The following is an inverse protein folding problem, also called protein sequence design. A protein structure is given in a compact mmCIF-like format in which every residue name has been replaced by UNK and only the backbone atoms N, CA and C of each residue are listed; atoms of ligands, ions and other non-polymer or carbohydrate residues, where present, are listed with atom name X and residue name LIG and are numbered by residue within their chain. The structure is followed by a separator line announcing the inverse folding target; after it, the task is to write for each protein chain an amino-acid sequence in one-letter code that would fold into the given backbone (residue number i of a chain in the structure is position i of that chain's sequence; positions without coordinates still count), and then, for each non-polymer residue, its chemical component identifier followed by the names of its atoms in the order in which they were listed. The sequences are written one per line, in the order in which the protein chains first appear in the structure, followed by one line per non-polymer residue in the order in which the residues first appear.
data_IF_312220947170
#
_entry.id   IF_312220947170
#
_cell.length_a   1.000
_cell.length_b   1.000
_cell.length_c   1.000
_cell.angle_alpha   90.00
_cell.angle_beta   90.00
_cell.angle_gamma   90.00
#
_symmetry.space_group_name_H-M   'P 1'
#
loop_
_entity.id
_entity.type
_entity.pdbx_description
1 polymer ?
#
# COMPACT_ATOMS: atom_id res chain seq x y z
N UNK A 1 -9.70 10.77 8.95
CA UNK A 1 -9.75 9.04 8.45
C UNK A 1 -11.23 8.81 8.24
N UNK A 2 -11.58 9.48 9.03
CA UNK A 2 -13.61 9.18 9.20
C UNK A 2 -14.43 9.74 7.91
N UNK A 3 -13.51 9.76 6.78
CA UNK A 3 -14.02 10.29 5.14
C UNK A 3 -14.04 9.64 4.20
N UNK A 4 -12.95 8.60 4.38
CA UNK A 4 -13.01 7.82 3.80
C UNK A 4 -14.08 6.70 3.91
N UNK A 5 -14.94 6.19 2.75
CA UNK A 5 -15.83 5.30 3.69
C UNK A 5 -15.09 3.98 3.46
N UNK A 6 -14.25 3.62 4.11
CA UNK A 6 -13.09 2.68 3.84
C UNK A 6 -12.56 2.28 5.70
N UNK A 7 -12.20 0.84 5.38
CA UNK A 7 -10.82 0.69 6.79
C UNK A 7 -10.14 1.67 6.86
N UNK A 8 -9.96 1.49 8.54
CA UNK A 8 -8.95 2.77 8.96
C UNK A 8 -8.30 2.28 8.23
N UNK A 9 -6.87 0.49 7.74
CA UNK A 9 -5.75 0.57 7.93
C UNK A 9 -5.89 1.32 6.14
N UNK A 10 -6.43 1.06 6.01
CA UNK A 10 -6.98 1.65 3.92
C UNK A 10 -6.82 3.04 3.92
N UNK A 11 -7.76 3.83 4.81
CA UNK A 11 -7.61 5.28 5.04
C UNK A 11 -6.37 5.86 5.62
N UNK A 12 -5.72 4.70 5.93
CA UNK A 12 -4.02 5.40 6.70
C UNK A 12 -3.20 5.42 5.40
N UNK A 13 -3.55 4.30 4.78
CA UNK A 13 -2.48 4.00 3.70
C UNK A 13 -2.67 5.15 2.74
N UNK A 14 -3.86 5.54 1.89
CA UNK A 14 -4.11 6.74 1.46
C UNK A 14 -3.57 8.13 2.19
N UNK A 15 -3.43 8.50 3.06
CA UNK A 15 -2.98 9.64 3.90
C UNK A 15 -1.60 9.99 3.94
N UNK A 16 -0.67 8.24 3.88
CA UNK A 16 0.46 8.30 3.65
C UNK A 16 1.06 8.18 2.35
N UNK A 17 0.37 7.98 1.02
CA UNK A 17 0.47 8.00 -0.09
C UNK A 17 0.49 9.65 -0.42
N UNK A 18 0.03 10.50 0.39
CA UNK A 18 0.22 11.81 0.01
C UNK A 18 1.90 12.53 0.48
N UNK A 19 2.24 12.22 1.18
CA UNK A 19 3.43 12.69 1.95
C UNK A 19 4.38 11.89 1.13
N UNK A 20 4.00 10.78 1.20
CA UNK A 20 4.92 9.72 -0.13
C UNK A 20 4.72 9.77 -1.77
N UNK A 21 3.87 10.83 -2.05
CA UNK A 21 4.14 10.96 -3.54
C UNK A 21 3.79 9.85 -4.14
N UNK A 22 2.78 9.27 -3.99
CA UNK A 22 2.34 7.83 -4.75
C UNK A 22 0.75 7.73 -4.46
N UNK A 23 -0.29 8.95 -4.22
CA UNK A 23 -1.53 8.70 -4.06
C UNK A 23 -2.48 7.86 -5.75
N UNK A 24 -2.01 7.76 -6.60
CA UNK A 24 -2.35 7.06 -7.74
C UNK A 24 -2.56 5.84 -7.52
N UNK A 25 -1.20 4.91 -7.33
CA UNK A 25 -0.92 3.89 -6.91
C UNK A 25 -1.65 3.12 -5.81
N UNK A 26 -1.50 3.59 -4.83
CA UNK A 26 -2.33 3.09 -3.58
C UNK A 26 -3.68 3.46 -3.65
N UNK A 27 -4.06 4.13 -4.20
CA UNK A 27 -5.99 4.48 -5.04
C UNK A 27 -6.00 3.45 -5.59
N UNK A 28 -5.47 2.78 -6.67
CA UNK A 28 -5.28 1.51 -7.13
C UNK A 28 -5.32 0.28 -6.19
N UNK A 29 -4.04 0.11 -5.52
CA UNK A 29 -4.18 -0.83 -4.38
C UNK A 29 -5.27 -1.12 -3.51
N UNK A 30 -5.66 0.25 -2.91
CA UNK A 30 -7.22 0.56 -1.93
C UNK A 30 -8.31 -0.36 -2.60
N UNK A 31 -8.14 0.19 -4.35
CA UNK A 31 -9.36 0.01 -4.62
C UNK A 31 -9.40 -1.38 -5.00
N UNK A 32 -8.29 -2.24 -5.46
CA UNK A 32 -8.63 -4.13 -5.42
C UNK A 32 -8.74 -4.53 -4.43
N UNK A 33 -7.99 -3.88 -3.49
CA UNK A 33 -8.40 -4.79 -1.82
C UNK A 33 -9.82 -4.33 -1.57
N UNK A 34 -10.83 -3.51 -1.70
CA UNK A 34 -12.35 -3.48 -1.20
C UNK A 34 -13.17 -3.96 -2.32
N UNK A 35 -12.89 -4.56 -3.57
CA UNK A 35 -13.75 -5.57 -4.40
C UNK A 35 -13.34 -6.53 -4.05
N UNK A 36 -14.20 -7.87 -4.06
CA UNK A 36 -14.07 -9.09 -4.56
C UNK A 36 -12.85 -9.53 -5.35
N UNK A 37 -12.17 -10.83 -4.86
CA UNK A 37 -11.55 -11.42 -5.64
C UNK A 37 -11.71 -11.25 -7.43
N UNK A 38 -10.68 -10.47 -7.80
CA UNK A 38 -10.79 -10.48 -9.33
C UNK A 38 -10.19 -11.56 -10.16
N UNK A 39 -9.59 -12.49 -9.55
CA UNK A 39 -9.59 -13.94 -9.93
C UNK A 39 -10.32 -15.01 -10.45
N UNK A 40 -10.22 -15.56 -11.77
CA UNK A 40 -11.72 -16.22 -11.78
C UNK A 40 -10.92 -17.61 -11.98
N UNK A 41 -11.08 -19.13 -10.85
CA UNK A 41 -10.45 -19.94 -11.33
C UNK A 41 -11.83 -21.09 -11.66
N UNK A 42 -11.95 -21.62 -12.82
CA UNK A 42 -12.60 -23.08 -13.32
C UNK A 42 -11.91 -24.66 -12.82
N UNK A 43 -12.65 -25.00 -12.69
CA UNK A 43 -12.48 -26.23 -12.01
C UNK A 43 -11.71 -26.88 -12.88
N UNK A 44 -11.99 -27.17 -14.42
CA UNK A 44 -11.47 -27.86 -15.49
C UNK A 44 -9.99 -27.33 -15.99
N UNK A 45 -10.24 -26.22 -15.55
CA UNK A 45 -8.85 -25.12 -16.37
C UNK A 45 -8.33 -24.79 -15.00
N UNK A 46 -7.92 -25.10 -13.96
CA UNK A 46 -7.71 -24.55 -12.76
C UNK A 46 -5.97 -24.13 -12.92
N UNK A 47 -4.89 -25.25 -13.73
CA UNK A 47 -3.81 -25.05 -13.87
C UNK A 47 -3.29 -24.22 -14.92
N UNK A 48 -4.51 -23.93 -16.42
CA UNK A 48 -4.12 -22.67 -17.07
C UNK A 48 -4.48 -21.40 -16.29
N UNK A 49 -5.65 -21.12 -15.54
CA UNK A 49 -5.83 -20.05 -14.62
C UNK A 49 -4.60 -20.13 -13.89
N UNK A 50 -4.24 -20.56 -13.12
CA UNK A 50 -3.15 -20.32 -12.36
C UNK A 50 -2.01 -19.79 -13.16
N UNK A 51 -1.54 -20.80 -13.86
CA UNK A 51 -0.04 -20.09 -15.20
C UNK A 51 -0.49 -19.01 -15.62
N UNK A 52 -1.79 -18.65 -15.81
CA UNK A 52 -2.37 -17.10 -16.67
C UNK A 52 -1.69 -15.85 -15.33
N UNK A 53 -1.99 -16.46 -13.85
CA UNK A 53 -1.83 -15.55 -12.76
C UNK A 53 -0.50 -15.01 -12.75
N UNK A 54 0.29 -16.10 -12.61
CA UNK A 54 1.92 -16.13 -12.45
C UNK A 54 2.74 -15.24 -12.99
N UNK A 55 1.94 -14.94 -14.89
CA UNK A 55 2.57 -14.17 -15.34
C UNK A 55 2.16 -12.72 -15.10
N UNK A 56 1.27 -12.48 -13.76
CA UNK A 56 1.56 -11.26 -12.98
C UNK A 56 2.30 -10.86 -12.09
N UNK A 57 2.41 -12.25 -11.43
CA UNK A 57 3.63 -12.00 -10.27
C UNK A 57 4.84 -11.04 -10.39
N UNK A 58 4.79 -10.15 -8.82
CA UNK A 58 5.33 -9.07 -8.75
C UNK A 58 6.30 -9.69 -7.72
N UNK A 59 7.53 -10.32 -8.10
CA UNK A 59 8.25 -10.55 -6.56
C UNK A 59 8.12 -9.53 -5.88
N UNK A 60 8.33 -9.66 -4.29
CA UNK A 60 8.15 -9.34 -2.91
C UNK A 60 6.67 -8.34 -3.04
N UNK A 61 5.97 -8.61 -3.75
CA UNK A 61 4.69 -8.03 -3.18
C UNK A 61 3.37 -8.21 -3.95
N UNK A 62 2.47 -8.99 -3.65
CA UNK A 62 0.92 -9.29 -3.74
C UNK A 62 0.46 -8.22 -4.34
N UNK A 63 0.29 -6.88 -3.52
CA UNK A 63 -0.42 -5.06 -3.23
C UNK A 63 -0.24 -5.14 -4.49
N UNK A 64 1.24 -5.19 -5.50
CA UNK A 64 1.84 -4.80 -6.30
C UNK A 64 1.58 -5.66 -7.57
N UNK A 65 1.34 -6.55 -7.29
CA UNK A 65 0.86 -7.46 -8.72
C UNK A 65 -0.59 -7.09 -8.51
N UNK A 66 -1.47 -6.60 -7.65
CA UNK A 66 -2.93 -6.12 -8.16
C UNK A 66 -2.53 -4.92 -8.86
N UNK A 67 -2.10 -4.03 -8.36
CA UNK A 67 -1.21 -2.39 -8.96
C UNK A 67 -1.23 -3.30 -10.96
N UNK A 68 0.11 -3.80 -10.96
CA UNK A 68 -0.16 -4.24 -11.91
C UNK A 68 -0.91 -4.81 -13.05
N UNK A 69 -1.99 -6.03 -12.08
CA UNK A 69 -2.73 -6.38 -13.20
C UNK A 69 -4.13 -5.37 -13.97
N UNK A 70 -4.44 -4.07 -12.95
CA UNK A 70 -5.12 -3.31 -12.96
C UNK A 70 -4.17 -1.95 -14.51
N UNK A 71 -3.26 -1.76 -14.31
CA UNK A 71 -2.80 -1.05 -15.00
C UNK A 71 -2.57 -1.75 -16.66
N UNK A 72 -2.41 -2.98 -16.69
CA UNK A 72 -2.41 -4.25 -17.43
C UNK A 72 -3.51 -3.86 -18.68
N UNK A 73 -4.76 -4.05 -17.28
CA UNK A 73 -6.56 -4.19 -18.16
C UNK A 73 -6.31 -2.40 -18.69
N UNK A 74 -5.85 -1.81 -17.65
CA UNK A 74 -6.28 0.01 -18.10
C UNK A 74 -5.50 -0.05 -19.62
N UNK A 75 -4.35 -0.48 -19.89
CA UNK A 75 -3.53 -0.72 -21.42
C UNK A 75 -4.38 -1.16 -22.45
N UNK A 76 -4.64 -2.11 -21.72
CA UNK A 76 -5.93 -2.96 -23.23
C UNK A 76 -7.42 -2.39 -23.24
N UNK A 77 -7.02 -0.85 -22.57
CA UNK A 77 -8.79 -0.28 -22.66
C UNK A 77 -9.95 -0.79 -22.14
N UNK A 78 -9.46 -2.20 -21.22
CA UNK A 78 -10.66 -3.01 -20.10
C UNK A 78 -11.43 -3.98 -21.01
N UNK A 79 -10.29 -4.29 -22.21
CA UNK A 79 -11.19 -5.34 -23.27
C UNK A 79 -11.75 -6.75 -22.30
N UNK A 80 -12.99 -7.14 -22.83
CA UNK A 80 -13.60 -8.13 -21.94
C UNK A 80 -12.40 -9.67 -22.61
N UNK A 81 -12.05 -9.49 -23.81
CA UNK A 81 -11.27 -10.75 -24.83
C UNK A 81 -9.96 -11.00 -23.81
N UNK A 82 -9.34 -9.78 -23.75
CA UNK A 82 -7.96 -9.74 -22.31
C UNK A 82 -8.22 -10.57 -21.26
N UNK A 83 -9.19 -9.91 -19.89
CA UNK A 83 -9.43 -10.17 -19.25
C UNK A 83 -10.19 -11.77 -19.32
N UNK A 84 -10.63 -12.66 -20.39
CA UNK A 84 -11.57 -13.56 -20.40
C UNK A 84 -10.11 -14.36 -20.91
N UNK A 85 -8.72 -14.38 -21.72
CA UNK A 85 -7.52 -14.87 -22.05
C UNK A 85 -7.13 -15.26 -20.81
N UNK A 86 -7.08 -14.13 -19.85
CA UNK A 86 -6.11 -13.80 -18.17
C UNK A 86 -6.61 -14.74 -17.38
N UNK A 87 -7.94 -15.21 -17.05
CA UNK A 87 -8.53 -15.61 -16.13
C UNK A 87 -9.42 -14.58 -15.30
N UNK A 88 -9.43 -12.92 -15.35
CA UNK A 88 -9.51 -12.21 -14.54
C UNK A 88 -11.60 -12.04 -14.79
N UNK A 89 -12.08 -11.54 -14.09
CA UNK A 89 -13.37 -11.14 -13.94
C UNK A 89 -13.50 -9.57 -14.37
N UNK A 90 -14.06 -9.44 -15.57
CA UNK A 90 -14.34 -8.08 -16.21
C UNK A 90 -15.24 -7.25 -15.24
N UNK A 91 -16.66 -8.04 -14.73
CA UNK A 91 -17.20 -7.00 -14.21
C UNK A 91 -16.30 -6.50 -12.80
N UNK A 92 -15.55 -7.75 -11.63
CA UNK A 92 -14.72 -6.43 -10.68
C UNK A 92 -13.70 -5.84 -11.28
N UNK A 93 -13.30 -5.97 -12.02
CA UNK A 93 -12.15 -4.81 -12.93
C UNK A 93 -13.07 -3.44 -12.77
N UNK A 94 -13.94 -3.46 -13.26
CA UNK A 94 -14.67 -2.22 -13.78
C UNK A 94 -15.64 -1.79 -12.58
N UNK A 95 -15.66 -3.05 -11.62
CA UNK A 95 -16.23 -2.29 -10.15
C UNK A 95 -14.79 -1.29 -9.36
N UNK A 96 -13.91 -2.21 -9.70
CA UNK A 96 -12.35 -1.32 -9.49
C UNK A 96 -12.28 0.19 -9.66
N UNK A 97 -12.17 0.15 -10.91
CA UNK A 97 -12.41 1.63 -11.88
C UNK A 97 -13.38 2.47 -11.26
N UNK A 98 -14.54 1.98 -11.02
CA UNK A 98 -15.84 2.97 -10.58
C UNK A 98 -15.17 3.26 -9.25
N UNK A 99 -14.64 1.94 -8.25
CA UNK A 99 -14.19 2.94 -6.65
C UNK A 99 -13.19 3.34 -6.52
N UNK A 100 -12.32 3.34 -7.43
CA UNK A 100 -10.84 4.22 -7.70
C UNK A 100 -11.21 5.59 -8.00
N UNK A 101 -12.25 5.70 -9.00
CA UNK A 101 -13.10 7.15 -9.35
C UNK A 101 -13.47 7.66 -8.21
N UNK A 102 -14.29 6.96 -7.53
CA UNK A 102 -14.81 7.60 -5.69
C UNK A 102 -13.99 8.04 -5.13
N UNK A 103 -12.94 7.64 -4.88
CA UNK A 103 -11.91 7.51 -3.86
C UNK A 103 -11.00 8.83 -4.82
N UNK A 104 -11.05 9.24 -6.07
CA UNK A 104 -9.71 10.10 -6.33
C UNK A 104 -10.90 11.57 -5.83
N UNK A 105 -12.45 11.55 -6.14
CA UNK A 105 -13.22 12.40 -5.80
C UNK A 105 -13.25 13.18 -4.82
N UNK A 106 -12.71 11.78 -3.55
CA UNK A 106 -13.12 12.00 -2.18
C UNK A 106 -11.74 12.85 -2.22
N UNK A 107 -10.13 11.89 -2.23
CA UNK A 107 -9.05 12.51 -2.54
C UNK A 107 -9.03 13.70 -2.72
N UNK A 108 -9.97 13.96 -3.68
CA UNK A 108 -9.86 15.75 -4.21
C UNK A 108 -10.10 16.81 -3.12
N UNK A 109 -11.57 16.42 -2.81
CA UNK A 109 -12.32 16.66 -1.45
C UNK A 109 -11.44 17.84 -0.36
N UNK A 110 -10.58 16.63 0.12
CA UNK A 110 -9.83 16.40 0.96
C UNK A 110 -8.63 17.30 0.83
N UNK A 111 -8.74 18.23 -0.65
CA UNK A 111 -7.18 19.36 -0.66
C UNK A 111 -6.21 18.01 -1.11
N UNK A 112 -5.72 16.92 -1.01
CA UNK A 112 -4.93 16.05 -1.34
C UNK A 112 -4.18 15.58 -3.19
N UNK A 113 -3.46 15.57 -3.84
CA UNK A 113 -3.10 16.07 -4.96
C UNK A 113 -2.53 14.84 -4.99
N UNK A 114 -3.27 14.52 -6.37
CA UNK A 114 -2.89 13.28 -7.49
C UNK A 114 -1.65 13.34 -7.66
N UNK A 115 -0.49 12.00 -7.15
CA UNK A 115 0.71 11.73 -7.42
C UNK A 115 1.06 10.60 -7.83
N UNK A 116 2.02 10.54 -8.57
CA UNK A 116 2.83 9.19 -9.14
C UNK A 116 4.00 9.41 -9.20
N UNK A 117 4.45 7.75 -9.22
CA UNK A 117 5.67 7.62 -8.91
C UNK A 117 6.40 7.64 -10.41
N UNK A 118 6.04 6.93 -11.25
CA UNK A 118 6.56 6.90 -12.56
C UNK A 118 6.86 5.28 -12.87
N UNK A 119 7.92 6.00 -12.80
CA UNK A 119 8.97 4.77 -13.28
C UNK A 119 10.19 4.69 -12.52
N UNK A 120 10.17 5.16 -10.64
CA UNK A 120 10.21 5.08 -9.89
C UNK A 120 10.14 4.11 -8.99
N UNK A 121 10.56 4.24 -7.68
CA UNK A 121 10.94 3.33 -6.39
C UNK A 121 9.46 2.84 -6.18
N UNK A 122 9.22 1.18 -6.48
CA UNK A 122 8.40 0.95 -5.89
C UNK A 122 8.35 0.66 -4.50
N UNK A 123 9.37 1.18 -3.85
CA UNK A 123 9.73 0.71 -1.95
C UNK A 123 8.35 2.02 -1.27
N UNK A 124 8.25 3.47 -1.99
CA UNK A 124 7.58 4.51 -1.64
C UNK A 124 6.07 3.74 -1.44
N UNK A 125 5.75 2.90 -2.18
CA UNK A 125 4.12 2.21 -2.51
C UNK A 125 4.39 0.84 -1.21
N UNK A 126 5.13 0.07 -1.14
CA UNK A 126 5.21 -0.67 0.18
C UNK A 126 5.58 0.19 1.21
N UNK A 127 6.16 1.22 1.04
CA UNK A 127 6.01 1.73 2.30
C UNK A 127 4.98 2.33 2.80
N UNK A 128 4.36 3.02 1.69
CA UNK A 128 2.53 3.57 1.96
C UNK A 128 1.25 2.04 2.86
N UNK A 129 1.93 1.12 2.16
CA UNK A 129 1.34 -0.44 2.60
C UNK A 129 1.74 -0.61 4.26
N UNK A 130 3.05 -0.90 4.21
CA UNK A 130 3.65 -0.75 5.23
C UNK A 130 2.84 0.21 6.79
N UNK A 131 2.42 1.44 5.99
CA UNK A 131 1.89 2.38 7.48
C UNK A 131 0.55 1.77 7.42
N UNK A 132 -0.49 1.46 6.66
CA UNK A 132 -1.64 1.02 6.89
C UNK A 132 -1.26 -0.20 7.51
N UNK A 133 -1.00 -0.88 7.16
CA UNK A 133 -0.92 -2.27 7.68
C UNK A 133 0.62 -2.79 8.63
N UNK A 134 0.92 -1.78 9.46
CA UNK A 134 2.23 -2.33 10.65
C UNK A 134 1.51 -2.92 12.08
N UNK A 135 0.44 -3.27 12.05
CA UNK A 135 -0.16 -3.89 13.08
C UNK A 135 -0.45 -5.89 12.70
N UNK A 136 -0.72 -5.63 11.33
CA UNK A 136 -0.43 -6.87 10.65
C UNK A 136 0.88 -7.30 10.15
N UNK A 137 2.01 -6.77 11.13
CA UNK A 137 3.51 -7.30 10.62
C UNK A 137 3.75 -8.53 11.57
N UNK A 138 4.46 -9.17 10.19
CA UNK A 138 4.81 -10.65 10.60
C UNK A 138 6.28 -10.83 9.89
N UNK A 139 7.14 -11.56 11.22
CA UNK A 139 8.53 -11.99 11.12
C UNK A 139 8.43 -13.51 10.52
N UNK A 140 9.47 -13.95 10.02
CA UNK A 140 9.82 -15.68 9.74
C UNK A 140 10.74 -16.08 11.01
N UNK A 141 9.90 -16.98 11.27
CA UNK A 141 10.60 -17.83 12.45
C UNK A 141 11.69 -19.40 12.05
N UNK A 142 10.57 -19.57 10.97
CA UNK A 142 11.13 -21.19 10.55
C UNK A 142 11.21 -21.00 9.28
N UNK A 143 11.05 -22.34 8.59
CA UNK A 143 10.82 -23.16 7.06
C UNK A 143 9.59 -22.73 6.98
N UNK A 144 8.63 -21.82 6.13
CA UNK A 144 7.44 -21.01 5.67
C UNK A 144 6.64 -20.87 7.04
N UNK A 145 7.02 -20.59 7.98
CA UNK A 145 6.28 -20.36 9.02
C UNK A 145 6.94 -18.86 9.67
N UNK A 146 5.25 -17.62 9.24
CA UNK A 146 5.45 -16.60 9.92
C UNK A 146 5.03 -16.51 11.33
N UNK A 147 5.00 -15.44 12.45
CA UNK A 147 4.77 -14.97 13.46
C UNK A 147 4.38 -13.23 13.52
N UNK A 148 3.31 -13.28 13.73
CA UNK A 148 2.59 -11.99 13.58
C UNK A 148 3.31 -11.14 15.10
N UNK A 149 4.08 -9.91 14.87
CA UNK A 149 4.72 -9.55 15.35
C UNK A 149 4.15 -8.37 16.85
N UNK A 150 2.94 -8.71 16.64
CA UNK A 150 2.11 -8.08 17.90
C UNK A 150 1.56 -9.19 18.65
N UNK A 151 0.49 -9.94 18.04
CA UNK A 151 -0.28 -10.91 18.66
C UNK A 151 0.69 -12.21 18.85
N UNK A 152 2.15 -12.21 18.21
CA UNK A 152 2.36 -13.87 18.58
C UNK A 152 1.88 -14.95 17.61
N UNK A 153 0.67 -14.75 16.93
CA UNK A 153 0.24 -15.59 16.33
C UNK A 153 0.95 -15.91 15.00
N UNK A 154 0.95 -17.75 15.13
CA UNK A 154 2.00 -18.04 14.20
C UNK A 154 0.76 -18.48 12.72
N UNK A 155 1.09 -17.56 11.62
CA UNK A 155 0.72 -17.93 10.09
C UNK A 155 1.86 -18.35 9.00
N UNK A 156 0.83 -18.35 8.13
CA UNK A 156 1.49 -19.10 6.51
C UNK A 156 1.21 -18.30 5.53
N UNK A 157 2.53 -18.26 4.70
CA UNK A 157 2.00 -17.27 3.57
C UNK A 157 0.50 -18.08 2.73
N UNK A 158 -0.36 -17.98 2.29
CA UNK A 158 -1.43 -18.41 1.51
C UNK A 158 -0.90 -18.35 0.02
N UNK A 159 -1.16 -19.79 -0.69
CA UNK A 159 -0.31 -20.15 -1.76
C UNK A 159 -0.48 -19.83 -2.95
N UNK A 160 -1.84 -18.95 -3.13
CA UNK A 160 -1.70 -18.01 -3.90
C UNK A 160 -1.26 -16.89 -4.10
N UNK A 161 -0.49 -16.78 -2.93
CA UNK A 161 0.70 -15.55 -3.11
C UNK A 161 1.83 -15.37 -3.94
N UNK A 162 2.23 -14.72 -4.27
CA UNK A 162 3.54 -14.57 -5.43
C UNK A 162 4.75 -15.17 -4.22
N UNK A 163 4.98 -14.84 -3.20
CA UNK A 163 6.35 -15.04 -2.10
C UNK A 163 5.95 -16.27 -1.73
N UNK A 164 4.93 -17.28 -2.58
CA UNK A 164 5.11 -18.77 -1.73
C UNK A 164 5.75 -19.44 -2.62
N UNK A 165 6.14 -19.19 -4.15
CA UNK A 165 6.75 -19.92 -4.63
C UNK A 165 8.50 -19.81 -5.47
N UNK A 166 8.58 -18.12 -4.87
CA UNK A 166 9.98 -17.55 -5.59
C UNK A 166 11.28 -18.52 -4.83
N UNK A 167 11.14 -19.19 -4.32
CA UNK A 167 12.73 -19.93 -3.45
C UNK A 167 13.44 -18.24 -2.49
N UNK A 168 12.68 -16.94 -2.99
CA UNK A 168 13.41 -16.19 -1.47
C UNK A 168 12.41 -15.58 -0.78
N UNK A 169 12.31 -16.46 0.58
CA UNK A 169 11.44 -15.73 1.57
C UNK A 169 12.04 -14.66 2.74
N UNK A 170 11.15 -13.27 2.05
CA UNK A 170 11.72 -12.06 3.03
C UNK A 170 11.27 -12.68 4.84
N UNK A 171 12.22 -11.71 4.95
CA UNK A 171 12.45 -12.21 6.39
C UNK A 171 11.17 -11.64 7.42
N UNK A 172 10.68 -10.13 6.87
CA UNK A 172 9.31 -9.23 7.08
C UNK A 172 9.01 -8.91 6.13
N UNK A 173 7.03 -9.84 6.27
CA UNK A 173 6.41 -9.06 5.43
C UNK A 173 4.68 -8.57 6.56
N UNK A 174 4.22 -7.37 5.83
CA UNK A 174 3.21 -7.26 5.63
C UNK A 174 1.69 -7.88 4.94
N UNK A 175 0.85 -7.52 5.59
CA UNK A 175 -0.49 -8.79 5.22
C UNK A 175 -1.60 -7.99 5.04
N UNK A 176 -2.28 -8.19 4.32
CA UNK A 176 -4.14 -7.41 4.33
C UNK A 176 -4.91 -8.22 4.97
N UNK A 177 -5.01 -9.36 5.10
CA UNK A 177 -5.91 -10.57 5.78
C UNK A 177 -5.51 -11.86 6.40
N UNK A 178 -6.17 -12.49 7.06
CA UNK A 178 -5.23 -13.66 7.55
C UNK A 178 -6.78 -14.62 7.27
N UNK A 179 -6.96 -15.50 6.96
CA UNK A 179 -8.04 -16.42 6.70
C UNK A 179 -7.44 -17.67 7.47
N UNK A 180 -8.78 -18.04 8.50
CA UNK A 180 -8.42 -19.03 9.25
C UNK A 180 -9.12 -20.35 8.80
N UNK A 181 -8.52 -21.03 8.64
CA UNK A 181 -9.17 -22.98 7.83
C UNK A 181 -8.42 -23.60 8.59
N UNK A 182 -7.58 -25.06 8.20
CA UNK A 182 -6.31 -25.53 9.08
C UNK A 182 -5.72 -24.89 10.18
N UNK A 183 -5.19 -24.61 9.08
CA UNK A 183 -4.19 -23.33 9.41
C UNK A 183 -4.68 -21.20 8.72
N UNK A 184 -3.80 -20.67 9.61
CA UNK A 184 -4.11 -19.40 9.63
C UNK A 184 -3.38 -18.49 8.47
N UNK A 185 -4.12 -18.50 7.60
CA UNK A 185 -3.11 -18.08 5.88
C UNK A 185 -3.04 -16.48 5.88
N UNK A 186 -1.97 -16.21 5.77
CA UNK A 186 -2.12 -14.47 5.29
C UNK A 186 -2.58 -14.22 3.84
N UNK A 187 -2.99 -13.38 3.77
CA UNK A 187 -3.96 -13.12 2.11
C UNK A 187 -3.09 -11.34 1.86
N UNK A 188 -2.43 -11.60 0.48
CA UNK A 188 -2.01 -10.23 0.24
C UNK A 188 -0.84 -10.14 0.93
N UNK A 189 0.26 -10.37 0.72
CA UNK A 189 1.75 -10.19 1.29
C UNK A 189 2.32 -9.68 0.69
N UNK A 190 2.78 -8.43 1.46
CA UNK A 190 4.53 -7.60 0.82
C UNK A 190 5.52 -7.59 1.75
N UNK A 191 6.77 -7.92 0.98
CA UNK A 191 7.98 -7.75 2.07
C UNK A 191 8.23 -6.25 2.26
N UNK A 192 8.44 -6.36 3.22
CA UNK A 192 9.44 -5.08 3.71
C UNK A 192 10.18 -4.93 4.57
N UNK A 193 10.92 -3.59 4.71
CA UNK A 193 12.63 -3.45 5.70
C UNK A 193 11.83 -3.03 7.06
N UNK A 194 12.88 -3.72 8.26
CA UNK A 194 12.39 -3.72 9.29
C UNK A 194 12.23 -2.17 9.85
N UNK A 195 13.55 -1.51 8.78
CA UNK A 195 13.69 0.24 9.43
C UNK A 195 12.06 0.75 9.15
N UNK A 196 11.28 0.72 8.46
CA UNK A 196 9.97 1.16 7.97
C UNK A 196 9.25 1.00 8.99
N UNK A 197 8.95 -0.52 9.66
CA UNK A 197 8.11 -0.26 10.85
C UNK A 197 8.63 0.16 11.85
N UNK A 198 9.34 0.94 12.45
CA UNK A 198 10.26 1.16 13.51
C UNK A 198 9.82 2.27 13.31
N UNK A 199 10.07 3.14 11.56
CA UNK A 199 9.95 4.75 11.68
C UNK A 199 8.24 5.34 11.88
N UNK A 200 7.80 4.15 10.71
CA UNK A 200 5.88 4.11 10.84
C UNK A 200 5.26 3.83 12.19
N UNK A 201 5.68 3.01 13.07
CA UNK A 201 5.46 2.60 14.41
C UNK A 201 6.06 2.92 15.39
N UNK A 202 6.90 3.70 15.79
CA UNK A 202 7.80 3.70 16.77
C UNK A 202 7.72 3.87 18.51
N UNK A 203 6.41 4.11 18.68
CA UNK A 203 5.79 3.42 19.93
C UNK A 203 5.58 1.74 19.86
N UNK A 204 5.42 1.45 19.06
CA UNK A 204 5.10 -0.11 18.82
C UNK A 204 6.23 -0.70 18.80
N UNK A 205 6.78 -0.59 17.51
CA UNK A 205 8.31 -1.46 17.50
C UNK A 205 9.99 -0.66 17.74
N UNK A 206 10.56 -1.17 17.84
CA UNK A 206 12.02 -0.40 18.43
C UNK A 206 13.22 -1.21 17.80
N UNK A 207 14.03 -0.82 17.03
CA UNK A 207 14.94 -1.86 16.37
C UNK A 207 15.63 -2.14 17.38
N UNK A 208 16.03 -3.28 17.54
CA UNK A 208 16.82 -4.26 18.54
C UNK A 208 18.63 -4.14 17.78
N UNK A 209 19.17 -3.32 18.35
CA UNK A 209 20.62 -3.05 17.44
C UNK A 209 21.40 -4.12 18.77
N UNK A 210 22.61 -4.44 18.69
CA UNK A 210 23.24 -5.31 19.15
C UNK A 210 23.75 -4.29 20.65
N UNK A 211 23.50 -3.25 20.22
CA UNK A 211 24.19 -2.40 21.61
C UNK A 211 23.20 -1.54 22.08
N UNK A 212 21.78 -1.79 21.58
CA UNK A 212 20.54 -0.43 22.75
C UNK A 212 20.15 -1.33 23.53
N UNK A 213 20.43 -0.47 24.78
CA UNK A 213 19.29 -1.03 26.20
C UNK A 213 18.16 -0.37 25.89
N UNK A 214 17.47 -1.51 25.76
CA UNK A 214 15.81 -1.44 25.79
C UNK A 214 15.33 -0.42 27.07
N UNK A 215 16.00 -0.53 28.18
CA UNK A 215 15.30 -0.13 29.61
C UNK A 215 16.04 1.85 29.72
N UNK A 216 16.94 1.92 28.43
CA UNK A 216 16.88 3.53 28.33
C UNK A 216 16.00 4.37 27.93
N UNK A 217 15.80 3.46 26.48
CA UNK A 217 14.33 4.00 25.49
C UNK A 217 13.10 3.97 26.23
N UNK A 218 12.67 2.84 27.10
CA UNK A 218 11.73 2.70 27.89
C UNK A 218 11.52 3.83 28.91
N UNK A 219 12.81 4.23 29.01
CA UNK A 219 12.88 5.32 30.58
C UNK A 219 12.71 6.91 30.11
N UNK A 220 13.30 6.73 28.38
CA UNK A 220 12.90 8.07 27.85
C UNK A 220 11.34 8.39 27.37
N UNK A 221 10.72 7.25 27.22
CA UNK A 221 9.49 7.78 26.65
C UNK A 221 8.59 7.39 27.90
N UNK A 222 8.51 6.97 28.87
CA UNK A 222 7.88 7.46 29.91
C UNK A 222 8.06 8.49 30.68
N UNK A 223 9.48 9.28 30.61
CA UNK A 223 9.63 10.38 31.03
C UNK A 223 8.95 11.48 30.10
N UNK A 224 8.95 11.40 28.47
CA UNK A 224 8.51 12.31 27.45
C UNK A 224 6.47 12.25 28.06
N UNK A 225 6.55 10.49 28.22
CA UNK A 225 4.72 10.86 28.22
C UNK A 225 4.41 11.76 29.73
N UNK A 226 5.35 11.55 30.84
CA UNK A 226 5.08 11.93 31.98
C UNK A 226 4.88 13.96 31.92
N UNK A 227 5.96 14.30 30.99
CA UNK A 227 5.85 15.70 30.80
C UNK A 227 4.76 16.14 29.85
N UNK A 228 4.44 15.44 29.36
CA UNK A 228 2.87 16.05 28.28
C UNK A 228 2.17 15.95 28.96
N UNK A 229 1.56 14.56 30.05
CA UNK A 229 0.84 14.79 30.73
C UNK A 229 0.65 15.88 31.76
N UNK A 230 1.76 16.22 32.40
CA UNK A 230 1.87 17.55 32.87
C UNK A 230 1.84 18.46 32.72
N UNK A 231 2.06 18.84 31.16
CA UNK A 231 1.86 20.25 30.51
C UNK A 231 0.18 20.04 30.31
N UNK A 232 -0.68 19.02 30.07
CA UNK A 232 -1.81 19.25 29.68
C UNK A 232 -2.58 19.39 31.38
N UNK A 233 -2.56 18.64 32.35
CA UNK A 233 -2.59 18.92 34.00
C UNK A 233 -2.54 20.82 34.28
N UNK A 234 -1.25 21.51 33.38
CA UNK A 234 -1.38 22.71 33.83
C UNK A 234 -1.97 23.55 32.59
N UNK A 235 -2.45 23.31 31.61
CA UNK A 235 -3.27 23.89 30.87
C UNK A 235 -4.52 23.58 31.29
N UNK A 236 -5.26 22.52 31.90
CA UNK A 236 -6.73 22.50 32.34
C UNK A 236 -6.36 23.87 33.75
N UNK A 237 -5.24 23.80 34.86
CA UNK A 237 -5.55 24.46 35.93
C UNK A 237 -5.57 25.70 35.20
N UNK A 238 -4.98 26.49 34.35
CA UNK A 238 -5.17 27.86 33.85
C UNK A 238 -5.91 27.92 33.07
N UNK A 239 -7.15 26.82 32.51
CA UNK A 239 -8.26 27.50 31.81
C UNK A 239 -9.61 27.22 32.90
N UNK A 240 -9.03 26.55 33.96
CA UNK A 240 -10.17 27.21 35.17
C UNK A 240 -9.73 28.24 35.66
N UNK A 241 -8.63 28.61 35.90
CA UNK A 241 -8.27 30.17 37.00
C UNK A 241 -9.06 31.16 36.02
N UNK A 242 -8.90 31.15 34.62
CA UNK A 242 -9.61 32.27 33.93
C UNK A 242 -11.04 32.44 34.04
N UNK A 243 -11.50 31.54 34.65
CA UNK A 243 -12.86 31.04 34.63
C UNK A 243 -13.51 31.77 35.81
N UNK A 244 -12.60 31.95 36.99
CA UNK A 244 -13.45 32.45 38.13
C UNK A 244 -12.92 33.67 38.48
N UNK A 245 -12.42 34.59 37.42
CA UNK A 245 -11.76 35.92 37.78
C UNK A 245 -12.93 36.89 37.00
N UNK A 246 -14.40 36.73 36.59
CA UNK A 246 -15.02 37.36 36.17
C UNK A 246 -16.84 38.12 36.88
N UNK A 247 -16.26 38.32 38.14
CA UNK A 247 -17.74 39.39 38.43
C UNK A 247 -17.57 40.47 39.19
N UNK A 248 -17.84 41.43 38.61
CA UNK A 248 -18.59 42.74 39.28
C UNK A 248 -18.50 44.20 38.70
N UNK A 249 -19.29 45.31 38.64
CA UNK A 249 -19.96 45.51 37.87
C UNK A 249 -20.03 47.24 37.16
N UNK A 250 -20.96 47.08 36.46
CA UNK A 250 -21.08 48.31 35.17
C UNK A 250 -21.40 49.86 35.81
N UNK A 251 -20.91 50.81 35.06
CA UNK A 251 -21.41 52.75 35.24
C UNK A 251 -20.51 52.92 34.92
N UNK A 252 -19.94 54.46 34.82
CA UNK A 252 -20.30 54.60 33.10
C UNK A 252 -19.39 56.23 32.93
N UNK A 253 -19.53 56.59 31.66
CA UNK A 253 -18.56 57.98 31.03
C UNK A 253 -17.47 58.09 31.02
N UNK A 254 -17.41 58.73 29.62
CA UNK A 254 -17.04 59.69 29.53
C UNK A 254 -15.65 59.85 28.50
N UNK A 255 -15.21 60.21 27.16
CA UNK A 255 -14.82 61.15 26.39
C UNK A 255 -13.34 60.82 25.68
N UNK A 256 -13.29 60.87 24.39
CA UNK A 256 -12.31 61.71 23.41
C UNK A 256 -10.65 61.19 23.53
N UNK A 257 -9.86 60.51 22.50
CA UNK A 257 -9.67 61.07 21.52
C UNK A 257 -8.64 60.24 20.98
N UNK A 258 -8.76 60.27 19.05
CA UNK A 258 -7.26 60.03 18.52
C UNK A 258 -5.72 59.43 19.20
N UNK A 259 -5.20 58.58 17.90
CA UNK A 259 -4.51 58.86 16.95
C UNK A 259 -3.77 57.76 16.76
N UNK A 260 -3.38 57.75 15.51
CA UNK A 260 -2.51 56.23 14.78
C UNK A 260 -1.40 55.82 15.14
N UNK A 261 -1.30 54.28 15.39
CA UNK A 261 0.17 53.89 14.32
C UNK A 261 0.09 52.29 14.40
N UNK A 262 0.64 52.38 12.36
CA UNK A 262 0.89 50.92 12.33
C UNK A 262 2.44 51.23 12.49
N UNK A 263 2.99 50.33 12.33
CA UNK A 263 3.62 49.66 10.93
C UNK A 263 3.66 47.94 11.47
N UNK A 264 3.50 46.60 10.60
CA UNK A 264 4.22 46.36 9.56
C UNK A 264 4.63 45.06 9.98
N UNK A 265 4.62 44.05 9.77
CA UNK A 265 4.64 43.03 8.38
C UNK A 265 6.17 42.04 8.63
N UNK A 266 5.68 40.83 8.81
CA UNK A 266 6.71 40.27 8.70
C UNK A 266 5.92 38.22 8.56
N UNK A 267 5.81 37.59 7.17
CA UNK A 267 5.54 36.69 6.72
C UNK A 267 6.60 35.74 7.30
N UNK A 268 6.23 34.23 7.40
CA UNK A 268 7.39 33.15 8.09
C UNK A 268 6.39 31.81 8.20
N UNK A 269 5.74 31.53 7.15
CA UNK A 269 5.56 30.08 6.99
C UNK A 269 6.59 29.39 7.23
N UNK A 270 6.36 28.09 8.17
CA UNK A 270 7.29 26.85 7.88
C UNK A 270 5.95 25.34 8.55
N UNK A 271 5.47 24.97 7.04
CA UNK A 271 6.06 23.56 6.87
C UNK A 271 7.04 23.00 6.36
N UNK A 272 7.09 22.56 7.44
CA UNK A 272 8.34 21.57 7.49
C UNK A 272 8.02 20.37 6.28
N UNK A 273 7.86 19.88 5.25
CA UNK A 273 7.68 18.95 4.75
C UNK A 273 9.10 18.52 4.75
N UNK A 274 8.97 17.70 5.77
CA UNK A 274 10.32 17.07 5.89
C UNK A 274 9.79 14.97 5.83
N UNK A 275 9.91 15.15 4.44
CA UNK A 275 10.27 13.25 3.70
C UNK A 275 10.82 12.53 4.69
N UNK A 276 10.40 11.48 4.94
CA UNK A 276 10.89 10.61 6.12
C UNK A 276 12.11 10.06 5.42
N UNK A 277 13.16 9.65 6.60
CA UNK A 277 14.34 10.19 6.41
C UNK A 277 14.98 8.68 5.42
N UNK A 278 14.45 7.50 5.25
CA UNK A 278 14.76 6.52 4.77
C UNK A 278 14.65 6.82 3.07
N UNK A 279 14.31 7.87 2.64
CA UNK A 279 14.19 8.07 1.11
C UNK A 279 14.82 9.02 1.07
N UNK A 280 16.03 8.95 1.37
CA UNK A 280 17.10 9.78 1.38
C UNK A 280 18.53 8.98 1.63
N UNK A 281 18.29 7.67 1.65
CA UNK A 281 19.46 6.49 1.49
C UNK A 281 19.15 5.35 0.91
N UNK A 282 18.29 5.64 -0.21
CA UNK A 282 18.16 4.23 -1.47
C UNK A 282 19.08 4.57 -2.35
N UNK A 283 20.05 4.26 -2.71
CA UNK A 283 20.60 4.73 -4.40
C UNK A 283 20.99 2.83 -4.21
N UNK A 284 19.90 2.47 -4.42
CA UNK A 284 20.63 0.74 -4.65
C UNK A 284 19.85 0.67 -5.87
N UNK A 285 20.21 -0.41 -7.16
CA UNK A 285 20.45 -0.34 -8.97
C UNK A 285 18.60 -0.92 -8.63
N UNK A 286 18.22 -0.32 -9.36
CA UNK A 286 16.44 -0.48 -9.95
C UNK A 286 16.30 -1.80 -11.02
N UNK A 287 15.67 -2.90 -9.88
CA UNK A 287 15.23 -3.75 -10.53
C UNK A 287 14.16 -3.41 -11.52
N UNK A 288 14.81 -3.93 -12.59
CA UNK A 288 13.53 -3.78 -13.51
C UNK A 288 12.38 -4.72 -13.95
N UNK A 289 11.15 -4.20 -13.40
CA UNK A 289 10.03 -5.33 -14.21
C UNK A 289 10.63 -5.94 -15.17
N UNK A 290 10.17 -7.46 -15.40
CA UNK A 290 10.51 -7.88 -16.57
C UNK A 290 9.92 -7.05 -17.77
N UNK A 291 10.67 -7.25 -19.03
CA UNK A 291 10.02 -7.04 -20.08
C UNK A 291 9.27 -8.29 -20.60
N UNK A 292 7.60 -8.14 -21.49
CA UNK A 292 7.41 -9.43 -21.70
C UNK A 292 8.04 -9.83 -22.97
N UNK A 293 8.78 -10.94 -23.10
CA UNK A 293 9.58 -11.33 -24.20
C UNK A 293 9.00 -11.23 -25.13
N UNK A 294 9.29 -10.59 -26.48
CA UNK A 294 8.50 -10.57 -27.79
C UNK A 294 8.19 -12.37 -28.25
N UNK A 295 7.22 -12.43 -28.68
CA UNK A 295 7.09 -14.01 -29.42
C UNK A 295 8.30 -14.32 -30.47
N UNK A 296 8.97 -15.19 -30.12
CA UNK A 296 9.90 -15.65 -30.99
C UNK A 296 9.30 -15.74 -32.73
N UNK A 297 10.04 -15.56 -33.32
CA UNK A 297 9.55 -15.62 -34.86
C UNK A 297 10.29 -16.72 -35.26
N UNK A 298 9.87 -17.82 -34.88
CA UNK A 298 9.99 -19.14 -35.54
C UNK A 298 9.16 -20.13 -35.67
N UNK A 299 8.03 -20.06 -36.18
CA UNK A 299 6.92 -20.81 -36.14
C UNK A 299 6.09 -20.51 -37.59
N UNK A 300 6.85 -20.13 -38.74
CA UNK A 300 5.70 -19.78 -39.87
C UNK A 300 6.77 -19.52 -41.21
N UNK A 301 7.45 -21.34 -41.25
CA UNK A 301 8.02 -20.95 -43.02
C UNK A 301 8.48 -22.64 -42.72
N UNK A 302 8.07 -23.40 -43.85
CA UNK A 302 8.18 -24.68 -44.35
C UNK A 302 6.98 -25.24 -44.00
N UNK A 303 5.91 -24.93 -44.98
CA UNK A 303 5.26 -26.14 -45.82
C UNK A 303 4.73 -25.23 -47.29
N UNK A 304 5.68 -25.54 -48.14
CA UNK A 304 5.78 -25.35 -49.86
C UNK A 304 7.03 -27.06 -50.31
N UNK A 305 6.05 -27.14 -51.51
CA UNK A 305 6.64 -28.51 -52.47
C UNK A 305 6.66 -29.76 -51.81
N UNK A 306 5.63 -30.61 -51.65
CA UNK A 306 5.51 -31.66 -53.05
C UNK A 306 4.65 -32.13 -53.88
N UNK A 307 4.84 -31.52 -54.73
CA UNK A 307 3.23 -32.18 -56.01
C UNK A 307 4.25 -33.15 -56.73
N UNK A 308 3.72 -34.06 -56.93
CA UNK A 308 3.74 -35.07 -58.05
C UNK A 308 3.68 -36.10 -57.58
N UNK A 309 2.16 -37.22 -57.43
CA UNK A 309 2.57 -38.98 -57.97
C UNK A 309 1.31 -39.45 -57.19
N UNK A 310 0.22 -39.64 -57.47
CA UNK A 310 -0.12 -40.87 -57.47
C UNK A 310 -1.94 -40.76 -58.46
N UNK A 311 -2.04 -40.60 -59.49
CA UNK A 311 -3.62 -40.78 -60.18
C UNK A 311 -3.40 -41.47 -61.14
N UNK A 312 -3.34 -42.98 -60.65
CA UNK A 312 -3.92 -43.97 -61.71
C UNK A 312 -4.45 -45.26 -60.71
N UNK A 313 -5.48 -45.29 -60.14
CA UNK A 313 -6.42 -46.86 -59.72
C UNK A 313 -7.40 -46.47 -58.97
N UNK A 314 -8.53 -46.02 -59.73
CA UNK A 314 -9.62 -46.89 -59.36
C UNK A 314 -10.80 -47.03 -60.29
N UNK A 315 -10.88 -47.40 -61.32
CA UNK A 315 -11.53 -48.15 -62.35
C UNK A 315 -10.92 -49.41 -63.16
N UNK A 316 -11.31 -50.64 -62.50
CA UNK A 316 -11.85 -51.67 -62.99
C UNK A 316 -12.00 -52.83 -61.92
N UNK A 317 -13.17 -53.42 -62.28
CA UNK A 317 -13.89 -54.48 -61.41
C UNK A 317 -15.13 -54.45 -60.82
#
# INVERSE_FOLDING_TARGET
MSQFPLDPPLSKMILCADRLGCVDEVLVVVSMLSVPSIFYRPKDRAEESDAAREKFFVPESDHLTLLYIYQQWRKHKGSAQWCAKHYLQVKALRKVAEVKSQLVDIVKQQKIELSTIGLGDWDVVRTAICAGYFHNAAKLRGIGEYINLLTSVPCHLHPTSALYGMGHTPEYVVYHEVVKTAKEYMQHVTAIEPAWLAELGSKVFVLKDKNTDLAKVRKEDKKSQAEIELLYKIEEMKKSSQKHGGSSPEESDGFSTSVDNRPGGADGGCETSLKPRFLRRHQHPSQQLPSPAPPSESSYAEEEEDEGADSDRYERE
#
